data_IF_166287601918
#
_entry.id   IF_166287601918
#
_cell.length_a   1.000
_cell.length_b   1.000
_cell.length_c   1.000
_cell.angle_alpha   90.00
_cell.angle_beta   90.00
_cell.angle_gamma   90.00
#
_symmetry.space_group_name_H-M   'P 1'
#
loop_
_entity.id
_entity.type
_entity.pdbx_description
1 polymer ?
#
# COMPACT_ATOMS: atom_id res chain seq x y z
N UNK A 1 23.88 0.18 -4.83
CA UNK A 1 22.36 0.70 -4.14
C UNK A 1 20.99 0.37 -4.71
N UNK A 2 20.13 -0.35 -4.57
CA UNK A 2 18.77 -0.63 -5.17
C UNK A 2 17.92 0.68 -5.23
N UNK A 3 17.82 0.73 -6.64
CA UNK A 3 16.68 2.57 -6.54
C UNK A 3 15.37 1.74 -5.89
N UNK A 4 14.67 1.63 -5.08
CA UNK A 4 13.46 1.94 -3.97
C UNK A 4 12.55 2.65 -4.23
N UNK A 5 11.42 2.48 -4.63
CA UNK A 5 9.69 3.63 -4.64
C UNK A 5 9.09 2.88 -3.49
N UNK A 6 8.54 3.72 -2.70
CA UNK A 6 7.34 3.53 -2.06
C UNK A 6 6.20 4.09 -2.68
N UNK A 7 5.22 3.05 -3.25
CA UNK A 7 4.12 3.50 -3.73
C UNK A 7 2.72 2.71 -2.79
N UNK A 8 1.97 4.56 -2.09
CA UNK A 8 1.24 4.37 -1.07
C UNK A 8 -0.37 4.87 -1.04
N UNK A 9 -1.21 4.43 -0.34
CA UNK A 9 -2.61 5.09 -0.21
C UNK A 9 -2.85 4.87 1.41
N UNK A 10 -3.06 6.18 1.85
CA UNK A 10 -3.35 6.69 3.52
C UNK A 10 -4.59 7.64 3.38
N UNK A 11 -5.75 6.77 4.17
CA UNK A 11 -6.28 7.73 4.61
C UNK A 11 -6.80 8.77 5.93
N UNK A 12 -6.53 7.63 6.55
CA UNK A 12 -6.35 8.27 8.14
C UNK A 12 -4.42 8.86 8.85
N UNK A 13 -3.90 8.11 7.96
CA UNK A 13 -2.25 8.37 7.95
C UNK A 13 -1.95 7.48 8.80
N UNK A 14 -2.40 6.33 8.97
CA UNK A 14 -1.41 5.15 9.29
C UNK A 14 -0.51 4.46 8.49
N UNK A 15 -0.84 4.69 6.97
CA UNK A 15 0.16 4.09 6.07
C UNK A 15 1.13 5.17 5.53
N UNK A 16 0.85 6.44 5.52
CA UNK A 16 2.07 8.03 5.12
C UNK A 16 2.98 7.67 6.50
N UNK A 17 2.38 7.19 7.54
CA UNK A 17 3.64 7.39 8.95
C UNK A 17 4.75 5.99 8.88
N UNK A 18 3.98 4.82 8.38
CA UNK A 18 5.11 3.59 7.83
C UNK A 18 6.07 4.36 6.46
N UNK A 19 5.04 4.38 5.60
CA UNK A 19 5.83 5.07 4.28
C UNK A 19 7.21 5.90 4.49
N UNK A 20 6.71 7.41 5.41
CA UNK A 20 7.87 7.70 5.66
C UNK A 20 8.89 7.50 6.47
N UNK A 21 8.62 6.76 7.33
CA UNK A 21 9.48 6.28 7.98
C UNK A 21 10.30 5.32 7.42
N UNK A 22 10.16 4.91 6.32
CA UNK A 22 10.88 3.58 5.51
C UNK A 22 11.66 4.14 4.83
N UNK A 23 11.02 5.39 3.94
CA UNK A 23 11.60 5.93 2.88
C UNK A 23 13.32 6.73 3.96
N UNK A 24 12.81 7.10 4.88
CA UNK A 24 13.90 7.14 5.65
C UNK A 24 15.32 7.08 6.08
N UNK A 25 14.41 5.62 6.51
CA UNK A 25 15.42 4.59 6.66
C UNK A 25 16.36 4.15 6.02
N UNK A 26 15.44 3.99 4.40
CA UNK A 26 15.78 3.15 3.44
C UNK A 26 16.54 3.93 2.47
N UNK A 27 16.41 5.23 2.44
CA UNK A 27 16.50 6.33 1.25
C UNK A 27 15.71 6.37 -0.17
N UNK A 28 14.68 5.78 0.41
CA UNK A 28 13.58 4.97 -0.85
C UNK A 28 12.59 6.61 -1.14
N UNK A 29 12.14 6.58 -2.33
CA UNK A 29 11.55 7.82 -2.91
C UNK A 29 9.89 7.36 -2.88
N UNK A 30 9.14 8.19 -2.56
CA UNK A 30 7.67 8.34 -2.20
C UNK A 30 6.90 8.41 -3.18
N UNK A 31 6.18 7.92 -3.63
CA UNK A 31 4.39 8.48 -4.34
C UNK A 31 3.32 8.03 -3.98
N UNK A 32 2.48 9.22 -3.11
CA UNK A 32 1.51 8.92 -2.28
C UNK A 32 0.19 8.94 -3.33
N UNK A 33 -0.18 7.77 -3.35
CA UNK A 33 -1.90 8.06 -4.77
C UNK A 33 -3.06 8.66 -4.30
N UNK A 34 -3.16 9.94 -4.64
CA UNK A 34 -4.08 10.61 -4.91
C UNK A 34 -5.49 10.09 -5.47
N UNK A 35 -6.97 10.27 -5.24
CA UNK A 35 -7.82 9.67 -6.27
C UNK A 35 -8.64 11.28 -6.43
N UNK A 36 -9.11 11.05 -7.78
CA UNK A 36 -9.68 12.19 -8.63
C UNK A 36 -11.00 12.75 -7.45
N UNK A 37 -11.91 11.92 -6.81
CA UNK A 37 -13.18 11.94 -5.77
C UNK A 37 -12.34 10.85 -4.50
N UNK A 38 -12.54 12.26 -3.86
CA UNK A 38 -11.93 11.63 -2.56
C UNK A 38 -12.47 10.71 -1.48
N UNK A 39 -12.10 10.21 -0.75
CA UNK A 39 -13.12 9.13 0.11
C UNK A 39 -12.73 9.94 1.78
N UNK A 40 -14.70 9.90 1.87
CA UNK A 40 -14.85 10.34 3.44
C UNK A 40 -13.67 10.07 4.50
N UNK A 41 -13.11 10.89 5.32
CA UNK A 41 -11.84 10.40 6.19
C UNK A 41 -12.17 9.83 7.35
N UNK A 42 -13.79 10.46 8.39
CA UNK A 42 -14.60 10.11 9.12
C UNK A 42 -16.13 9.51 9.21
N UNK A 43 -16.03 8.98 10.29
CA UNK A 43 -17.74 8.14 10.78
C UNK A 43 -17.91 7.39 9.86
N UNK A 44 -19.40 6.99 9.15
CA UNK A 44 -19.96 5.58 9.01
C UNK A 44 -19.84 5.57 7.05
N UNK A 45 -19.65 6.90 7.04
CA UNK A 45 -19.39 7.28 5.34
C UNK A 45 -18.02 6.43 4.94
N UNK A 46 -17.01 6.69 5.58
CA UNK A 46 -15.68 5.86 5.30
C UNK A 46 -15.58 4.63 5.51
N UNK A 47 -16.86 4.39 5.86
CA UNK A 47 -16.57 2.53 6.20
C UNK A 47 -17.67 2.11 5.22
N UNK A 48 -18.37 2.71 4.67
CA UNK A 48 -19.41 2.56 3.71
C UNK A 48 -18.86 2.56 1.99
N UNK A 49 -18.41 3.49 2.30
CA UNK A 49 -17.75 3.76 0.53
C UNK A 49 -16.44 3.09 0.72
N UNK A 50 -15.77 3.26 0.99
CA UNK A 50 -13.97 2.46 0.94
C UNK A 50 -14.45 0.98 1.23
N UNK A 51 -15.69 0.38 2.33
CA UNK A 51 -15.49 -1.01 2.10
C UNK A 51 -16.31 -1.66 1.04
N UNK A 52 -17.51 -0.51 0.37
CA UNK A 52 -18.02 -1.14 -0.47
C UNK A 52 -16.83 -1.26 -1.98
N UNK A 53 -16.40 -0.12 -2.32
CA UNK A 53 -15.29 0.21 -2.85
C UNK A 53 -14.03 -1.10 -3.21
N UNK A 54 -13.44 -1.25 -1.98
CA UNK A 54 -12.75 -2.58 -1.47
C UNK A 54 -13.59 -4.10 -2.14
N UNK A 55 -14.77 -3.72 -1.83
CA UNK A 55 -15.53 -5.48 -1.58
C UNK A 55 -15.60 -6.08 -3.36
N UNK A 56 -16.34 -4.42 -4.10
CA UNK A 56 -16.12 -4.88 -5.69
C UNK A 56 -14.83 -4.32 -6.43
N UNK A 57 -13.61 -4.43 -5.68
CA UNK A 57 -12.94 -4.67 -6.59
C UNK A 57 -12.91 -3.12 -7.80
N UNK A 58 -13.60 -2.22 -6.89
CA UNK A 58 -13.65 -0.69 -7.60
C UNK A 58 -11.66 0.00 -7.86
N UNK A 59 -11.90 0.46 -8.83
CA UNK A 59 -10.48 0.93 -9.55
C UNK A 59 -10.55 2.50 -9.86
N UNK A 60 -10.66 3.32 -8.82
CA UNK A 60 -11.18 4.79 -8.77
C UNK A 60 -9.86 5.59 -9.91
N UNK A 61 -11.00 6.60 -10.62
CA UNK A 61 -9.00 7.47 -11.35
C UNK A 61 -8.73 8.18 -10.40
N UNK A 62 -6.73 7.81 -10.78
CA UNK A 62 -6.17 8.35 -10.26
C UNK A 62 -5.43 10.03 -10.26
N UNK A 63 -5.86 10.77 -9.41
CA UNK A 63 -5.43 12.55 -9.51
C UNK A 63 -3.14 12.12 -9.95
N UNK A 64 -2.90 11.38 -9.19
CA UNK A 64 -1.25 11.22 -9.35
C UNK A 64 -1.25 10.59 -10.54
N UNK A 65 -0.21 11.26 -10.88
CA UNK A 65 0.78 10.51 -12.19
C UNK A 65 1.71 9.52 -11.58
N UNK A 66 1.30 7.99 -11.81
CA UNK A 66 2.20 6.90 -11.56
C UNK A 66 3.50 6.88 -12.12
N UNK A 67 4.38 6.75 -11.16
CA UNK A 67 5.84 6.79 -11.67
C UNK A 67 6.65 5.94 -12.76
N UNK A 68 7.52 6.04 -13.39
CA UNK A 68 7.74 5.14 -14.74
C UNK A 68 8.63 4.13 -13.53
N UNK A 69 8.11 2.56 -13.37
CA UNK A 69 8.49 1.92 -12.27
C UNK A 69 10.13 0.86 -12.66
N UNK A 70 10.48 0.95 -14.51
CA UNK A 70 11.52 0.84 -14.79
C UNK A 70 12.82 1.55 -14.44
N UNK A 71 12.56 2.66 -13.59
CA UNK A 71 13.80 3.09 -12.88
C UNK A 71 13.90 2.52 -11.97
N UNK A 72 13.30 1.93 -11.34
CA UNK A 72 13.16 1.38 -9.44
C UNK A 72 13.29 -0.31 -9.88
N UNK A 73 14.44 -1.05 -8.93
CA UNK A 73 14.74 -2.37 -8.85
C UNK A 73 13.60 -2.98 -7.46
N UNK A 74 12.74 -2.13 -7.09
CA UNK A 74 12.39 -2.65 -5.47
C UNK A 74 11.11 -1.70 -5.31
N UNK A 75 9.81 -2.46 -5.26
CA UNK A 75 8.85 -1.23 -4.85
C UNK A 75 8.57 -1.55 -3.78
N UNK A 76 8.04 -0.83 -2.90
CA UNK A 76 7.14 -1.12 -1.63
C UNK A 76 5.36 -0.81 -1.61
N UNK A 77 4.63 -2.12 -1.56
CA UNK A 77 2.61 -0.88 -1.95
C UNK A 77 2.83 -0.88 -0.48
N UNK A 78 1.83 0.03 0.16
CA UNK A 78 1.49 0.23 0.85
C UNK A 78 0.27 0.78 0.96
N UNK A 79 -0.93 -0.10 1.82
CA UNK A 79 -2.09 -0.10 1.39
C UNK A 79 -3.13 -0.44 3.21
N UNK A 80 -3.96 0.57 3.16
CA UNK A 80 -5.11 0.17 4.43
C UNK A 80 -5.86 -0.72 3.98
N UNK A 81 -6.21 -1.97 4.63
CA UNK A 81 -6.88 -2.68 4.72
C UNK A 81 -8.41 -2.55 5.16
N UNK A 82 -9.17 -2.68 3.71
CA UNK A 82 -10.85 -2.08 3.72
C UNK A 82 -11.36 -3.62 3.27
N UNK A 83 -12.19 -4.00 3.90
CA UNK A 83 -13.25 -5.10 3.59
C UNK A 83 -12.32 -6.21 3.42
N UNK A 84 -11.06 -6.49 4.49
CA UNK A 84 -10.32 -7.45 3.55
C UNK A 84 -9.07 -7.31 2.92
N UNK A 85 -9.51 -6.53 1.96
CA UNK A 85 -8.75 -6.22 0.68
C UNK A 85 -8.08 -4.99 0.51
N UNK A 86 -7.44 -4.66 -0.23
CA UNK A 86 -6.38 -3.33 -0.82
C UNK A 86 -7.33 -2.79 -0.74
N UNK A 87 -7.04 -1.19 -0.34
CA UNK A 87 -7.60 0.34 -0.11
C UNK A 87 -7.70 0.39 -2.38
N UNK A 88 -8.91 0.78 -2.86
CA UNK A 88 -9.55 0.66 -3.88
C UNK A 88 -8.26 1.72 -5.38
N UNK A 89 -7.86 2.74 -4.74
CA UNK A 89 -6.76 3.59 -5.29
C UNK A 89 -5.81 2.14 -5.40
N UNK A 90 -5.21 1.37 -4.51
CA UNK A 90 -4.23 0.20 -5.01
C UNK A 90 -4.51 -0.89 -5.92
N UNK A 91 -6.01 -1.10 -5.92
CA UNK A 91 -6.13 -1.52 -7.57
C UNK A 91 -6.17 -1.22 -8.35
N UNK A 92 -6.44 0.10 -8.90
CA UNK A 92 -6.05 1.02 -9.96
C UNK A 92 -4.45 0.89 -10.35
N UNK A 93 -3.64 1.21 -9.45
CA UNK A 93 -1.87 0.95 -9.48
C UNK A 93 -1.84 -0.57 -9.83
N UNK A 94 -1.91 -1.12 -9.23
CA UNK A 94 -2.03 -2.79 -9.52
C UNK A 94 -2.03 -3.56 -10.85
N UNK A 95 -3.29 -2.42 -11.39
CA UNK A 95 -3.57 -2.34 -12.68
C UNK A 95 -2.89 -2.18 -14.04
N UNK A 96 -2.27 -1.11 -13.49
CA UNK A 96 -1.48 -0.23 -14.49
C UNK A 96 -0.19 -0.55 -14.54
N UNK A 97 0.65 -0.92 -13.26
CA UNK A 97 1.53 -1.25 -12.93
C UNK A 97 2.60 -2.07 -13.43
N UNK A 98 3.54 -2.43 -14.25
CA UNK A 98 4.50 -3.27 -14.67
C UNK A 98 5.68 -3.80 -13.86
N UNK A 99 5.39 -5.09 -13.54
CA UNK A 99 6.10 -5.42 -11.82
C UNK A 99 6.96 -6.69 -12.34
N UNK A 100 7.80 -6.41 -13.87
CA UNK A 100 8.13 -7.23 -14.61
C UNK A 100 9.75 -7.61 -13.88
N UNK A 101 10.36 -8.13 -12.85
CA UNK A 101 11.88 -8.57 -12.65
C UNK A 101 11.99 -7.08 -11.45
N UNK A 102 10.41 -7.07 -10.80
CA UNK A 102 10.78 -6.47 -9.54
C UNK A 102 10.33 -7.30 -8.22
N UNK A 103 11.71 -6.62 -7.36
CA UNK A 103 11.21 -7.19 -6.20
C UNK A 103 10.15 -5.90 -5.40
N UNK A 104 8.95 -6.59 -4.68
CA UNK A 104 8.06 -6.06 -3.87
C UNK A 104 7.67 -6.48 -2.76
N UNK A 105 8.10 -5.85 -1.96
CA UNK A 105 7.26 -5.66 -0.09
C UNK A 105 6.33 -5.09 -0.08
N UNK A 106 5.23 -5.46 0.77
CA UNK A 106 3.71 -5.42 0.97
C UNK A 106 4.25 -4.58 2.57
N UNK A 107 3.15 -3.80 2.83
CA UNK A 107 3.10 -3.06 3.98
C UNK A 107 1.54 -2.80 4.02
N UNK A 108 0.73 -3.49 5.00
CA UNK A 108 -0.53 -3.20 4.80
C UNK A 108 -1.16 -2.68 6.28
N UNK A 109 -1.90 -2.18 7.32
CA UNK A 109 -2.41 -1.56 8.24
C UNK A 109 -3.58 -1.61 8.31
N UNK A 110 -4.47 -2.71 9.41
CA UNK A 110 -5.97 -2.75 10.03
C UNK A 110 -6.45 -1.94 11.23
N UNK A 111 -7.80 -1.86 11.59
CA UNK A 111 -7.85 -2.11 12.95
C UNK A 111 -8.45 -3.19 13.10
N UNK A 112 -8.30 -4.17 12.67
CA UNK A 112 -8.17 -5.58 13.43
C UNK A 112 -9.23 -6.29 12.53
N UNK A 113 -9.00 -6.54 11.43
CA UNK A 113 -9.47 -7.24 10.07
C UNK A 113 -7.82 -8.11 9.94
N UNK A 114 -8.77 -9.30 8.33
CA UNK A 114 -7.67 -10.22 8.30
C UNK A 114 -6.94 -9.13 7.45
N UNK A 115 -5.69 -8.89 7.58
CA UNK A 115 -4.81 -8.65 6.35
C UNK A 115 -4.16 -9.81 5.49
N UNK A 116 -4.16 -11.01 6.29
CA UNK A 116 -3.76 -12.10 5.33
C UNK A 116 -4.53 -12.19 3.97
N UNK A 117 -5.67 -11.62 3.95
CA UNK A 117 -6.39 -12.03 2.43
C UNK A 117 -5.90 -10.52 1.37
N UNK A 118 -5.57 -9.37 2.45
CA UNK A 118 -5.21 -8.26 1.54
C UNK A 118 -3.58 -8.72 0.75
N UNK A 119 -2.88 -9.25 1.41
CA UNK A 119 -1.58 -9.64 1.16
C UNK A 119 -1.20 -10.62 -0.07
N UNK A 120 -2.65 -11.35 0.28
CA UNK A 120 -2.58 -12.71 -0.88
C UNK A 120 -2.87 -12.07 -2.22
N UNK A 121 -3.90 -10.87 -2.30
CA UNK A 121 -4.64 -10.70 -3.68
C UNK A 121 -3.60 -9.64 -4.38
N UNK A 122 -2.38 -8.50 -2.90
CA UNK A 122 -1.50 -7.86 -3.75
C UNK A 122 -0.62 -9.12 -4.48
N UNK A 123 -0.19 -9.85 -3.59
CA UNK A 123 0.37 -11.08 -3.83
C UNK A 123 0.62 -11.81 -5.70
N UNK A 124 -0.83 -12.23 -5.24
CA UNK A 124 -1.50 -12.97 -6.64
C UNK A 124 -1.18 -12.08 -8.21
N UNK A 125 -1.52 -10.30 -7.53
CA UNK A 125 -1.54 -9.83 -8.92
C UNK A 125 -0.37 -9.46 -9.28
N UNK A 126 1.20 -9.02 -8.19
CA UNK A 126 2.44 -9.07 -8.37
C UNK A 126 3.19 -9.80 -9.21
N UNK A 127 2.89 -11.76 -9.22
CA UNK A 127 3.20 -12.17 -9.48
C UNK A 127 2.95 -12.61 -10.67
N UNK A 128 1.74 -12.35 -11.54
CA UNK A 128 1.49 -12.84 -12.33
C UNK A 128 1.95 -11.83 -13.35
N UNK A 129 1.97 -10.62 -12.83
CA UNK A 129 2.61 -9.44 -13.63
C UNK A 129 4.17 -9.83 -13.36
N UNK A 130 4.75 -10.71 -13.05
CA UNK A 130 5.86 -10.98 -13.17
C UNK A 130 6.97 -10.18 -12.32
N UNK A 131 6.15 -9.89 -11.15
CA UNK A 131 7.55 -9.67 -9.84
C UNK A 131 7.60 -10.68 -8.77
N UNK A 132 8.42 -10.40 -8.07
CA UNK A 132 8.49 -11.32 -7.07
C UNK A 132 8.26 -10.48 -5.77
N UNK A 133 7.54 -11.04 -4.64
CA UNK A 133 7.19 -10.70 -3.21
C UNK A 133 8.19 -10.96 -2.75
N UNK A 134 9.07 -10.44 -1.80
CA UNK A 134 10.10 -10.72 -0.83
C UNK A 134 10.12 -10.42 0.99
N UNK A 135 9.04 -9.47 0.92
CA UNK A 135 8.57 -9.73 1.82
C UNK A 135 6.75 -8.94 2.38
N UNK A 136 6.46 -8.98 3.63
CA UNK A 136 5.21 -8.43 3.75
C UNK A 136 4.79 -7.86 5.36
N UNK A 137 4.61 -6.72 5.63
CA UNK A 137 4.35 -6.33 6.85
C UNK A 137 3.16 -6.00 7.29
N UNK A 138 2.58 -6.83 8.35
CA UNK A 138 0.69 -6.57 8.67
C UNK A 138 1.16 -5.49 10.45
N UNK A 139 0.76 -4.59 9.95
CA UNK A 139 0.71 -3.56 11.24
C UNK A 139 -1.04 -3.21 12.07
N UNK A 140 -1.22 -3.15 13.17
CA UNK A 140 -2.77 -2.78 13.54
C UNK A 140 -3.10 -1.50 14.18
N UNK A 141 -3.34 -0.34 13.64
CA UNK A 141 -3.08 0.94 14.72
C UNK A 141 -1.63 1.50 14.74
N UNK A 142 -1.17 1.46 13.25
CA UNK A 142 0.54 1.61 13.81
C UNK A 142 0.93 3.40 14.44
N UNK A 143 0.02 4.20 14.24
CA UNK A 143 -0.16 5.30 14.49
C UNK A 143 -0.26 5.27 16.18
N UNK A 144 -1.09 4.36 16.88
CA UNK A 144 -1.41 4.12 18.28
C UNK A 144 0.02 3.72 18.90
N UNK A 145 0.94 2.65 18.32
CA UNK A 145 2.03 2.47 18.80
C UNK A 145 3.23 2.65 17.91
N UNK A 146 3.56 3.90 17.75
CA UNK A 146 4.81 4.49 16.86
C UNK A 146 6.15 3.84 17.00
N UNK A 147 6.68 3.64 18.28
CA UNK A 147 8.16 2.98 18.45
C UNK A 147 8.07 1.34 17.97
N UNK A 148 6.89 0.85 18.90
CA UNK A 148 6.80 -0.83 18.16
C UNK A 148 7.01 -0.95 16.69
N UNK A 149 5.94 -0.37 15.67
CA UNK A 149 5.80 0.00 14.36
C UNK A 149 6.98 0.57 13.88
N UNK A 150 8.13 1.25 14.23
CA UNK A 150 9.37 1.33 13.50
C UNK A 150 10.21 0.47 13.89
N UNK A 151 10.20 -0.32 14.73
CA UNK A 151 11.17 -1.30 15.07
C UNK A 151 10.55 -2.72 13.98
N UNK A 152 9.47 -2.50 14.02
CA UNK A 152 8.65 -4.09 13.10
C UNK A 152 9.09 -3.74 11.73
N UNK A 153 9.08 -2.39 11.39
CA UNK A 153 9.41 -2.19 9.98
C UNK A 153 10.68 -1.86 9.52
N UNK A 154 11.82 -2.68 10.15
CA UNK A 154 12.97 -2.71 10.40
C UNK A 154 13.01 -3.96 9.60
N UNK A 155 12.61 -5.09 9.61
CA UNK A 155 12.33 -6.01 9.05
C UNK A 155 12.54 -6.45 7.65
N UNK A 156 12.20 -5.99 6.56
CA UNK A 156 11.86 -5.55 5.13
C UNK A 156 12.52 -4.29 4.73
N UNK A 157 13.53 -2.94 5.53
CA UNK A 157 14.11 -2.36 5.25
C UNK A 157 15.76 -3.02 5.07
#
# INVERSE_FOLDING_TARGET
MSNTIIIYYSLEGNIDFLARAAAKEGGAELCRLETVKEYPKKGLMKFLHGGRDASFGFKPELKTTLPDLSKYDTVIIGTPVWASKPAAPINTFLEQADFKDKNVSILVSSAGGSPAKCIDIITNVVTAKGGIVTGSLAFVNPLKKPQESLEKLKEIL
#
